data_IF_423529214807
#
_entry.id   IF_423529214807
#
_cell.length_a   1.000
_cell.length_b   1.000
_cell.length_c   1.000
_cell.angle_alpha   90.00
_cell.angle_beta   90.00
_cell.angle_gamma   90.00
#
_symmetry.space_group_name_H-M   'P 1'
#
loop_
_entity.id
_entity.type
_entity.pdbx_description
1 polymer ?
#
# COMPACT_ATOMS: atom_id res chain seq x y z
N UNK A 1 26.46 23.59 -15.33
CA UNK A 1 26.66 22.85 -13.84
C UNK A 1 25.70 22.32 -13.44
N UNK A 2 24.96 21.06 -13.33
CA UNK A 2 23.59 20.52 -13.17
C UNK A 2 23.53 20.98 -11.66
N UNK A 3 23.09 21.86 -10.86
CA UNK A 3 22.95 22.17 -9.37
C UNK A 3 22.36 20.83 -9.16
N UNK A 4 22.61 20.48 -7.33
CA UNK A 4 22.33 19.29 -6.93
C UNK A 4 20.80 19.32 -6.49
N UNK A 5 20.43 18.77 -6.57
CA UNK A 5 18.57 18.82 -5.63
C UNK A 5 18.79 19.34 -4.93
N UNK A 6 17.59 20.22 -4.07
CA UNK A 6 17.10 19.87 -2.65
C UNK A 6 16.77 18.99 -2.24
N UNK A 7 16.67 18.66 -1.03
CA UNK A 7 15.69 17.62 -0.27
C UNK A 7 14.11 18.10 -0.56
N UNK A 8 13.95 18.86 -0.76
CA UNK A 8 12.42 19.20 -1.08
C UNK A 8 12.05 18.59 -2.25
N UNK A 9 13.00 18.94 -3.29
CA UNK A 9 13.01 18.76 -4.46
C UNK A 9 12.81 16.80 -4.93
N UNK A 10 13.84 16.62 -3.76
CA UNK A 10 13.87 14.99 -4.04
C UNK A 10 12.73 13.75 -3.13
N UNK A 11 11.97 14.80 -2.15
CA UNK A 11 10.99 14.14 -1.68
C UNK A 11 9.92 14.41 -2.90
N UNK A 12 9.55 15.65 -2.91
CA UNK A 12 8.68 15.81 -4.13
C UNK A 12 9.02 14.63 -4.90
N UNK A 13 9.66 14.39 -5.81
CA UNK A 13 10.01 13.73 -6.79
C UNK A 13 9.81 11.70 -6.50
N UNK A 14 10.26 11.70 -5.44
CA UNK A 14 9.94 10.11 -4.84
C UNK A 14 8.77 10.37 -4.25
N UNK A 15 8.05 11.14 -4.02
CA UNK A 15 6.29 10.99 -3.52
C UNK A 15 5.61 10.89 -4.96
N UNK A 16 5.81 11.68 -6.18
CA UNK A 16 5.21 11.82 -7.33
C UNK A 16 5.38 10.18 -8.07
N UNK A 17 6.36 9.82 -7.97
CA UNK A 17 6.44 8.15 -8.43
C UNK A 17 5.73 7.11 -7.84
N UNK A 18 5.09 6.15 -8.55
CA UNK A 18 4.34 5.13 -8.66
C UNK A 18 5.41 4.22 -8.30
N UNK A 19 6.34 4.04 -8.81
CA UNK A 19 7.37 3.12 -8.88
C UNK A 19 8.57 2.54 -8.04
N UNK A 20 9.37 1.85 -7.99
CA UNK A 20 10.78 1.87 -7.46
C UNK A 20 11.46 3.39 -8.00
N UNK A 21 12.21 4.08 -7.04
CA UNK A 21 12.85 5.49 -7.16
C UNK A 21 14.13 4.99 -6.44
N UNK A 22 15.22 4.70 -7.30
CA UNK A 22 16.40 4.28 -6.55
C UNK A 22 17.15 5.63 -7.23
N UNK A 23 18.40 5.64 -6.46
CA UNK A 23 19.52 6.77 -6.92
C UNK A 23 19.73 6.87 -8.09
N UNK A 24 19.83 5.97 -8.93
CA UNK A 24 19.82 5.59 -10.29
C UNK A 24 18.63 6.68 -10.92
N UNK A 25 17.70 6.36 -10.77
CA UNK A 25 16.76 6.94 -11.35
C UNK A 25 16.20 8.73 -10.61
N UNK A 26 16.84 8.69 -9.51
CA UNK A 26 16.91 10.27 -8.91
C UNK A 26 18.30 11.24 -9.63
N UNK A 27 18.94 10.27 -9.89
CA UNK A 27 20.49 11.34 -10.48
C UNK A 27 20.15 11.28 -12.45
N UNK A 28 18.83 10.44 -13.10
CA UNK A 28 18.58 10.40 -13.98
C UNK A 28 17.78 11.22 -14.41
N UNK A 29 16.38 11.90 -13.24
CA UNK A 29 15.46 12.82 -12.87
C UNK A 29 16.24 14.22 -12.77
N UNK A 30 16.85 14.55 -12.44
CA UNK A 30 18.02 15.47 -12.10
C UNK A 30 19.03 16.04 -12.66
N UNK A 31 19.33 15.07 -14.06
CA UNK A 31 20.55 14.77 -14.78
C UNK A 31 21.91 15.46 -14.45
N UNK A 32 21.98 14.38 -13.43
CA UNK A 32 23.15 14.54 -12.25
C UNK A 32 24.36 13.67 -13.29
N UNK A 33 25.64 14.29 -12.94
CA UNK A 33 26.77 13.62 -13.89
C UNK A 33 27.63 13.39 -12.32
N UNK A 34 28.80 12.39 -12.85
CA UNK A 34 29.93 12.59 -12.02
C UNK A 34 30.47 13.04 -10.77
N UNK A 35 31.02 13.71 -10.24
CA UNK A 35 30.62 14.09 -9.00
C UNK A 35 29.33 14.49 -8.26
N UNK A 36 28.61 14.74 -8.86
CA UNK A 36 26.88 15.37 -7.90
C UNK A 36 26.62 13.97 -7.84
N UNK A 37 26.72 12.51 -8.26
CA UNK A 37 25.84 11.33 -8.03
C UNK A 37 27.06 11.31 -6.74
N UNK A 38 28.11 11.73 -5.91
CA UNK A 38 28.72 11.58 -5.05
C UNK A 38 27.84 12.27 -4.05
N UNK A 39 27.65 13.96 -4.54
CA UNK A 39 26.92 14.26 -3.80
C UNK A 39 25.79 13.65 -3.65
N UNK A 40 24.85 13.65 -4.27
CA UNK A 40 23.26 12.94 -4.23
C UNK A 40 23.44 11.61 -3.32
N UNK A 41 24.41 10.80 -2.98
CA UNK A 41 24.56 9.57 -2.46
C UNK A 41 24.77 10.08 -1.11
N UNK A 42 25.30 10.92 -0.59
CA UNK A 42 25.82 11.69 0.91
C UNK A 42 24.84 12.23 1.68
N UNK A 43 23.70 12.64 0.39
CA UNK A 43 22.63 13.51 1.00
C UNK A 43 21.34 12.88 0.90
N UNK A 44 21.34 11.41 0.10
CA UNK A 44 20.32 11.21 0.30
C UNK A 44 20.59 9.81 1.69
N UNK A 45 21.87 9.68 1.97
CA UNK A 45 22.38 8.63 3.57
C UNK A 45 21.77 9.91 4.68
N UNK A 46 21.94 10.94 4.91
CA UNK A 46 21.84 12.14 5.44
C UNK A 46 19.85 12.00 5.99
N UNK A 47 19.58 11.96 4.38
CA UNK A 47 17.91 11.70 4.62
C UNK A 47 17.12 10.77 4.97
N UNK A 48 18.22 9.58 5.10
CA UNK A 48 17.40 8.24 5.60
C UNK A 48 17.88 8.48 7.18
N UNK A 49 18.60 9.27 7.39
CA UNK A 49 19.31 9.05 9.23
C UNK A 49 18.38 9.85 9.40
N UNK A 50 17.58 11.15 9.21
CA UNK A 50 16.91 11.81 9.53
C UNK A 50 15.43 11.33 9.46
N UNK A 51 15.72 9.89 8.64
CA UNK A 51 14.02 9.63 8.61
C UNK A 51 13.25 9.74 7.58
N UNK A 52 13.23 10.94 6.53
CA UNK A 52 12.63 11.68 5.99
C UNK A 52 12.49 10.56 4.99
N UNK A 53 13.35 9.68 4.20
CA UNK A 53 13.31 8.99 3.53
C UNK A 53 13.24 7.01 4.45
N UNK A 54 12.42 6.13 3.63
CA UNK A 54 12.45 5.12 3.64
C UNK A 54 12.68 4.13 2.74
N UNK A 55 13.51 2.81 3.26
CA UNK A 55 13.87 1.90 2.12
C UNK A 55 14.94 0.79 1.94
N UNK A 56 15.02 0.27 1.69
CA UNK A 56 15.81 -1.13 1.31
C UNK A 56 16.60 -1.16 -0.04
N UNK A 57 17.43 -1.42 -0.46
CA UNK A 57 18.14 -1.68 -1.65
C UNK A 57 17.52 -2.15 -2.75
N UNK A 58 16.71 -3.40 -2.22
CA UNK A 58 15.85 -3.99 -3.41
C UNK A 58 14.29 -3.28 -3.21
N UNK A 59 13.82 -2.89 -2.53
CA UNK A 59 12.49 -1.76 -2.57
C UNK A 59 12.40 -0.64 -3.03
N UNK A 60 13.53 -0.08 -3.20
CA UNK A 60 13.53 1.77 -3.76
C UNK A 60 13.59 2.42 -2.30
N UNK A 61 13.45 3.85 -2.80
CA UNK A 61 13.33 4.75 -1.33
C UNK A 61 12.04 5.42 -1.40
N UNK A 62 11.00 5.49 -0.51
CA UNK A 62 9.91 6.28 -0.26
C UNK A 62 9.68 7.36 0.76
N UNK A 63 9.61 8.06 0.70
CA UNK A 63 9.19 9.36 1.56
C UNK A 63 8.60 8.23 3.06
N UNK A 64 8.78 8.89 4.04
CA UNK A 64 8.57 8.40 5.80
C UNK A 64 6.77 8.27 5.52
N UNK A 65 6.19 7.13 6.06
CA UNK A 65 5.03 6.78 6.05
C UNK A 65 4.01 6.57 4.55
N UNK A 66 4.81 6.34 3.43
CA UNK A 66 4.38 5.61 2.35
C UNK A 66 4.52 4.05 2.43
N UNK A 67 3.13 3.74 1.80
CA UNK A 67 3.12 2.20 1.55
C UNK A 67 3.65 1.57 0.60
N UNK A 68 4.50 0.24 1.26
CA UNK A 68 5.06 -0.19 -0.06
C UNK A 68 4.07 -0.74 -0.92
N UNK A 69 4.44 -1.06 -2.43
CA UNK A 69 3.85 -1.65 -3.95
C UNK A 69 2.76 -2.48 -3.09
N UNK A 70 3.39 -3.41 -2.56
CA UNK A 70 3.32 -4.91 -1.63
C UNK A 70 2.97 -4.74 -0.47
N UNK A 71 1.92 -5.06 0.61
CA UNK A 71 1.78 -5.09 1.50
C UNK A 71 0.35 -5.77 2.14
N UNK A 72 0.68 -6.19 2.93
CA UNK A 72 -0.30 -7.31 3.86
C UNK A 72 -1.63 -5.78 4.64
N UNK A 73 -2.70 -5.95 4.09
CA UNK A 73 -3.79 -5.15 4.39
C UNK A 73 -4.98 -5.69 4.85
N UNK A 74 -5.47 -5.31 6.14
CA UNK A 74 -6.63 -5.94 6.57
C UNK A 74 -8.68 -4.94 6.20
N UNK A 75 -9.31 -5.63 5.77
CA UNK A 75 -10.46 -4.93 5.01
C UNK A 75 -11.09 -4.36 6.50
N UNK A 76 -11.20 -2.99 6.20
CA UNK A 76 -11.66 -2.43 7.28
C UNK A 76 -13.34 -2.41 7.01
N UNK A 77 -14.06 -1.86 6.15
CA UNK A 77 -15.49 -1.63 5.94
C UNK A 77 -15.69 -1.59 4.49
N UNK A 78 -16.12 -0.33 4.26
CA UNK A 78 -16.91 0.16 2.92
C UNK A 78 -16.92 1.44 3.32
N UNK A 79 -16.77 2.67 2.10
CA UNK A 79 -16.72 3.68 1.96
C UNK A 79 -18.48 4.20 1.76
N UNK A 80 -18.63 5.67 1.64
CA UNK A 80 -19.94 6.22 0.93
C UNK A 80 -20.31 5.86 -0.19
N UNK A 81 -19.59 5.04 -0.87
CA UNK A 81 -19.42 4.57 -2.53
C UNK A 81 -19.91 3.09 -2.83
N UNK A 82 -19.77 2.73 -1.35
CA UNK A 82 -19.81 0.83 -1.10
C UNK A 82 -18.72 0.75 -1.49
N UNK A 83 -17.30 0.75 -1.99
CA UNK A 83 -16.39 0.10 -1.98
C UNK A 83 -15.60 -0.17 -1.28
N UNK A 84 -14.86 -1.30 -1.19
CA UNK A 84 -14.16 -1.75 0.16
C UNK A 84 -13.06 -1.12 0.63
N UNK A 85 -12.90 -1.07 1.87
CA UNK A 85 -11.68 -0.06 2.51
C UNK A 85 -11.05 -0.61 3.07
N UNK A 86 -9.80 -0.50 3.32
CA UNK A 86 -8.89 -1.09 4.39
C UNK A 86 -7.79 -0.44 5.10
N UNK A 87 -6.98 -1.04 5.75
CA UNK A 87 -5.97 -0.26 6.67
C UNK A 87 -4.43 -1.22 6.00
N UNK A 88 -3.27 -0.77 6.08
CA UNK A 88 -2.00 -1.31 5.78
C UNK A 88 -1.62 -2.03 7.20
N UNK A 89 -1.13 -3.15 7.16
CA UNK A 89 -0.36 -3.38 8.39
C UNK A 89 1.00 -3.39 8.62
N UNK A 90 1.91 -3.14 9.40
CA UNK A 90 2.77 -3.05 9.57
C UNK A 90 3.43 -3.51 10.99
N UNK A 91 4.77 -4.51 10.93
CA UNK A 91 4.97 -5.01 12.14
C UNK A 91 3.44 -5.62 12.78
N UNK A 92 2.53 -6.24 12.25
CA UNK A 92 1.57 -7.15 13.18
C UNK A 92 0.19 -6.12 13.37
N UNK A 93 0.41 -4.97 13.12
CA UNK A 93 -0.22 -3.74 13.52
C UNK A 93 -1.27 -3.16 12.60
N UNK A 94 -2.18 -2.67 12.96
CA UNK A 94 -2.87 -2.04 11.62
C UNK A 94 -2.90 -0.52 11.81
N UNK A 95 -2.47 0.19 10.75
CA UNK A 95 -2.48 1.21 10.96
C UNK A 95 -3.40 1.95 10.72
N UNK A 96 -4.34 2.65 12.18
CA UNK A 96 -5.56 3.02 12.54
C UNK A 96 -5.17 4.41 13.34
N UNK A 97 -3.86 4.96 12.60
CA UNK A 97 -4.08 6.47 13.09
C UNK A 97 -4.63 7.62 11.95
N UNK A 98 -5.41 8.80 12.59
CA UNK A 98 -6.46 9.56 11.64
C UNK A 98 -5.37 9.71 10.53
N UNK A 99 -4.25 10.08 10.46
CA UNK A 99 -3.22 10.45 9.20
C UNK A 99 -3.23 9.04 8.19
N UNK A 100 -3.31 7.74 8.76
CA UNK A 100 -2.90 6.82 7.68
C UNK A 100 -3.24 6.79 6.58
N UNK A 101 -2.54 6.47 5.90
CA UNK A 101 -3.58 6.29 3.90
C UNK A 101 -4.92 5.40 3.73
N UNK A 102 -5.34 5.79 3.25
CA UNK A 102 -6.70 5.15 2.48
C UNK A 102 -6.14 3.80 1.99
N UNK A 103 -6.52 2.69 2.15
CA UNK A 103 -6.42 1.99 1.02
C UNK A 103 -7.64 1.88 0.32
N UNK A 104 -8.21 1.73 -1.05
CA UNK A 104 -9.49 1.04 -1.60
C UNK A 104 -9.12 0.38 -2.41
N UNK A 105 -9.94 -0.73 -2.95
CA UNK A 105 -9.88 -2.25 -3.22
C UNK A 105 -10.48 -2.31 -4.24
N UNK A 106 -10.01 -2.23 -5.32
CA UNK A 106 -10.65 -2.26 -6.48
C UNK A 106 -10.75 -3.92 -7.36
N UNK A 107 -12.13 -4.00 -7.69
CA UNK A 107 -11.85 -5.37 -8.08
C UNK A 107 -11.27 -5.55 -9.36
N UNK A 108 -10.95 -6.58 -9.49
CA UNK A 108 -10.25 -6.99 -11.05
C UNK A 108 -11.08 -6.73 -12.15
N UNK A 109 -11.03 -5.65 -13.09
CA UNK A 109 -11.85 -5.44 -14.08
C UNK A 109 -11.07 -5.91 -15.20
N UNK A 110 -11.45 -7.21 -16.04
CA UNK A 110 -11.08 -8.12 -16.69
C UNK A 110 -11.00 -9.27 -17.33
N UNK A 111 -11.09 -9.45 -18.31
CA UNK A 111 -11.97 -10.91 -18.68
C UNK A 111 -10.56 -11.64 -18.78
N UNK A 112 -9.35 -11.67 -17.55
CA UNK A 112 -8.67 -12.74 -17.68
C UNK A 112 -9.01 -13.92 -16.43
N UNK A 113 -8.24 -15.43 -16.36
CA UNK A 113 -8.60 -16.07 -15.73
C UNK A 113 -7.78 -15.73 -14.39
N UNK A 114 -8.51 -15.03 -13.68
CA UNK A 114 -8.26 -14.68 -12.22
C UNK A 114 -8.91 -15.13 -11.33
N UNK A 115 -8.46 -15.98 -10.55
CA UNK A 115 -8.66 -16.71 -9.76
C UNK A 115 -9.68 -16.24 -8.43
N UNK A 116 -10.88 -15.55 -8.90
CA UNK A 116 -12.01 -15.08 -8.48
C UNK A 116 -11.91 -15.31 -6.56
N UNK A 117 -12.20 -17.12 -6.25
CA UNK A 117 -12.02 -17.18 -4.84
C UNK A 117 -11.26 -16.73 -3.98
N UNK A 118 -9.90 -16.48 -4.28
CA UNK A 118 -8.77 -15.93 -3.50
C UNK A 118 -8.58 -15.10 -3.73
N UNK A 119 -9.41 -14.06 -4.26
CA UNK A 119 -9.33 -12.40 -4.14
C UNK A 119 -10.92 -11.89 -3.16
N UNK A 120 -12.03 -12.15 -3.65
CA UNK A 120 -12.97 -12.25 -2.49
C UNK A 120 -12.69 -11.59 -1.34
N UNK A 121 -12.45 -10.53 -1.08
CA UNK A 121 -12.88 -10.32 0.65
C UNK A 121 -13.48 -9.50 1.04
N UNK A 122 -13.73 -9.54 2.89
CA UNK A 122 -14.90 -9.12 3.53
C UNK A 122 -14.33 -8.19 4.50
N UNK A 123 -15.11 -7.39 5.03
CA UNK A 123 -14.49 -6.64 6.14
C UNK A 123 -14.23 -7.44 7.45
N UNK A 124 -12.83 -7.15 8.14
CA UNK A 124 -12.34 -8.31 8.81
C UNK A 124 -11.31 -9.29 8.22
N UNK A 125 -11.22 -8.85 6.81
CA UNK A 125 -10.37 -9.95 6.10
C UNK A 125 -9.24 -9.38 6.24
N UNK A 126 -7.67 -10.60 6.24
CA UNK A 126 -6.49 -10.19 6.17
C UNK A 126 -5.96 -10.51 4.44
N UNK A 127 -5.44 -9.75 3.62
CA UNK A 127 -5.01 -9.94 2.47
C UNK A 127 -3.54 -9.34 2.07
N UNK A 128 -3.12 -9.95 0.78
CA UNK A 128 -1.76 -9.56 0.82
C UNK A 128 -2.16 -8.84 -0.92
N UNK A 129 -1.93 -7.48 -0.58
CA UNK A 129 -1.88 -6.58 -1.60
C UNK A 129 -0.97 -5.93 -2.27
N UNK A 130 -1.66 -5.73 -4.02
CA UNK A 130 -0.43 -4.76 -4.66
C UNK A 130 -1.60 -3.57 -4.84
N UNK A 131 -0.28 -2.64 -4.48
CA UNK A 131 -1.04 -0.69 -3.82
C UNK A 131 -0.76 0.16 -5.19
N UNK A 132 -1.30 0.61 -5.60
CA UNK A 132 -0.94 2.14 -6.26
C UNK A 132 -1.41 3.33 -6.07
N UNK A 133 -0.20 4.11 -5.58
CA UNK A 133 -0.75 5.58 -5.27
C UNK A 133 -1.71 6.18 -6.25
N UNK A 134 -2.49 6.57 -5.71
CA UNK A 134 -3.54 7.76 -6.39
C UNK A 134 -3.39 9.23 -5.84
N UNK A 135 -2.99 9.40 -4.17
CA UNK A 135 -2.76 10.52 -4.22
C UNK A 135 -1.58 10.76 -2.86
N UNK A 136 -1.46 11.23 -2.13
CA UNK A 136 -0.35 11.64 -1.06
C UNK A 136 -1.17 10.51 0.03
N UNK A 137 -2.58 10.43 0.42
CA UNK A 137 -2.89 9.24 1.57
C UNK A 137 -3.70 8.64 0.95
N UNK A 138 -4.10 8.22 -0.19
CA UNK A 138 -4.59 7.35 -1.33
C UNK A 138 -3.92 6.37 -2.02
N UNK A 139 -4.75 5.30 -1.82
CA UNK A 139 -4.49 4.13 -2.55
C UNK A 139 -5.26 3.09 -2.96
N UNK A 140 -5.08 2.73 -4.16
CA UNK A 140 -5.92 1.47 -4.91
C UNK A 140 -5.14 0.01 -4.54
N UNK A 141 -5.79 -0.65 -4.23
CA UNK A 141 -5.26 -1.92 -3.93
C UNK A 141 -5.85 -3.14 -4.77
N UNK A 142 -5.28 -3.67 -5.87
CA UNK A 142 -5.61 -5.20 -5.68
C UNK A 142 -5.15 -6.02 -5.42
N UNK A 143 -6.39 -6.78 -4.57
CA UNK A 143 -6.08 -8.04 -4.24
C UNK A 143 -4.55 -8.98 -4.73
N UNK A 144 -3.86 -9.79 -4.36
CA UNK A 144 -2.82 -10.83 -4.95
C UNK A 144 -3.73 -12.04 -4.21
N UNK A 145 -3.72 -12.31 -3.02
CA UNK A 145 -4.03 -13.60 -2.11
C UNK A 145 -5.11 -13.07 -0.66
N UNK A 146 -5.69 -13.77 -0.37
CA UNK A 146 -6.63 -13.37 0.77
C UNK A 146 -5.25 -14.73 1.83
N UNK A 147 -4.75 -13.74 3.29
CA UNK A 147 -4.51 -14.67 4.13
C UNK A 147 -5.08 -15.04 4.99
N UNK A 148 -5.84 -14.53 5.99
CA UNK A 148 -6.56 -14.67 6.58
C UNK A 148 -8.19 -13.99 6.85
N UNK A 149 -9.26 -14.67 7.22
CA UNK A 149 -10.27 -13.60 8.06
C UNK A 149 -10.60 -14.11 8.96
N UNK A 150 -11.52 -12.96 9.56
CA UNK A 150 -12.25 -12.72 10.84
C UNK A 150 -12.96 -14.26 10.70
N UNK A 151 -13.03 -15.08 11.62
CA UNK A 151 -13.73 -16.14 11.64
C UNK A 151 -15.17 -15.21 11.43
N UNK A 152 -15.77 -15.53 9.94
CA UNK A 152 -17.38 -15.22 10.37
C UNK A 152 -18.11 -15.47 11.37
N UNK A 153 -18.42 -14.92 12.53
CA UNK A 153 -19.45 -15.15 13.44
C UNK A 153 -20.54 -15.27 12.47
N UNK A 154 -21.14 -15.87 12.45
CA UNK A 154 -22.52 -15.38 12.08
C UNK A 154 -23.75 -15.86 13.32
N UNK A 155 -24.31 -14.66 13.87
CA UNK A 155 -25.03 -14.34 14.61
C UNK A 155 -26.55 -14.77 14.23
N UNK A 156 -27.17 -15.23 14.78
CA UNK A 156 -28.63 -15.65 13.68
C UNK A 156 -29.02 -16.59 15.27
N UNK A 157 -30.85 -16.79 14.41
CA UNK A 157 -31.42 -17.48 15.86
C UNK A 157 -31.82 -18.58 14.87
N UNK A 158 -31.64 -19.66 15.60
CA UNK A 158 -31.66 -21.14 14.70
C UNK A 158 -33.23 -21.38 14.89
N UNK A 159 -34.15 -21.89 14.29
CA UNK A 159 -35.42 -22.25 14.20
C UNK A 159 -35.18 -23.83 13.81
N UNK A 160 -35.86 -24.72 14.59
CA UNK A 160 -35.97 -25.86 14.49
C UNK A 160 -37.55 -25.92 13.97
N UNK A 161 -37.21 -26.80 12.31
CA UNK A 161 -38.51 -27.55 11.80
C UNK A 161 -38.00 -29.18 11.89
N UNK A 162 -39.58 -29.45 11.40
CA UNK A 162 -39.57 -31.08 11.29
C UNK A 162 -38.33 -31.55 10.35
N UNK A 163 -38.13 -30.70 9.42
CA UNK A 163 -37.42 -30.95 8.14
C UNK A 163 -35.95 -30.71 8.57
N UNK A 164 -36.09 -29.80 9.62
CA UNK A 164 -34.42 -29.80 9.81
C UNK A 164 -34.15 -27.95 10.69
N UNK A 165 -32.63 -27.99 10.80
CA UNK A 165 -32.52 -26.67 11.73
C UNK A 165 -32.14 -25.66 10.18
N UNK A 166 -32.57 -24.77 10.68
CA UNK A 166 -32.31 -22.86 9.38
C UNK A 166 -31.55 -22.00 10.30
N UNK A 167 -30.86 -21.17 10.06
CA UNK A 167 -30.60 -19.81 10.26
C UNK A 167 -31.02 -19.01 10.01
N UNK A 168 -31.51 -18.10 10.68
CA UNK A 168 -32.51 -16.68 10.14
C UNK A 168 -31.75 -15.69 10.29
#
# INVERSE_FOLDING_TARGET
MADLPSRDDIMKFVAEQTGKVGKREIARAFRLSGSDRIALKKLLREMAAEGLLEGARKSGMRVQGDLPNVCVIRVTGRDGENNLVARAIREGAVLDKPDAPLVTIIEPSGRGRVNRSAQLVSPGDTALARLARVNKNRYEARIIRKLGGAQAQIIGVIRHRPDGAWVV
#
